data_IF_173819389540
#
_entry.id   IF_173819389540
#
_cell.length_a   1.000
_cell.length_b   1.000
_cell.length_c   1.000
_cell.angle_alpha   90.00
_cell.angle_beta   90.00
_cell.angle_gamma   90.00
#
_symmetry.space_group_name_H-M   'P 1'
#
loop_
_entity.id
_entity.type
_entity.pdbx_description
1 polymer ?
#
# COMPACT_ATOMS: atom_id res chain seq x y z
N UNK A 1 20.14 -8.53 -0.93
CA UNK A 1 20.38 -7.29 -0.42
C UNK A 1 19.05 -6.50 1.17
N UNK A 2 19.69 -6.57 1.81
CA UNK A 2 18.61 -5.72 2.86
C UNK A 2 17.87 -4.70 2.51
N UNK A 3 16.65 -4.61 2.16
CA UNK A 3 16.33 -2.61 1.98
C UNK A 3 16.78 -1.72 3.41
N UNK A 4 17.00 -2.47 4.13
CA UNK A 4 18.12 -1.14 5.14
C UNK A 4 18.81 -0.95 4.64
N UNK A 5 19.69 -1.86 3.66
CA UNK A 5 20.74 -1.45 3.80
C UNK A 5 21.08 -0.74 2.19
N UNK A 6 19.93 -0.15 1.92
CA UNK A 6 19.98 1.09 1.18
C UNK A 6 19.57 2.47 1.57
N UNK A 7 19.30 2.22 2.57
CA UNK A 7 19.03 3.90 3.38
C UNK A 7 19.80 4.13 4.62
N UNK A 8 20.17 4.95 4.96
CA UNK A 8 20.80 5.23 6.36
C UNK A 8 20.17 4.91 7.33
N UNK A 9 20.92 4.26 8.05
CA UNK A 9 20.22 3.88 9.54
C UNK A 9 20.32 5.40 10.68
N UNK A 10 19.46 5.23 11.82
CA UNK A 10 18.55 5.82 12.53
C UNK A 10 19.72 6.92 13.05
N UNK A 11 21.04 6.04 13.47
CA UNK A 11 22.22 7.23 14.38
C UNK A 11 22.54 8.21 13.34
N UNK A 12 22.56 7.76 11.81
CA UNK A 12 23.40 8.19 10.47
C UNK A 12 22.91 9.37 10.07
N UNK A 13 21.25 9.20 10.01
CA UNK A 13 20.21 10.01 9.65
C UNK A 13 20.32 11.52 10.88
N UNK A 14 20.40 10.85 12.09
CA UNK A 14 20.66 12.08 13.48
C UNK A 14 21.80 13.10 13.12
N UNK A 15 22.94 12.54 11.88
CA UNK A 15 23.91 13.44 12.22
C UNK A 15 23.81 14.25 10.75
N UNK A 16 22.56 13.57 9.82
CA UNK A 16 22.54 14.48 8.72
C UNK A 16 22.13 15.90 8.45
N UNK A 17 22.97 16.71 8.30
CA UNK A 17 22.07 18.23 8.21
C UNK A 17 22.24 18.57 6.71
N UNK A 18 21.30 19.48 6.64
CA UNK A 18 20.75 20.19 5.43
C UNK A 18 21.69 19.88 4.26
N UNK A 19 23.08 20.21 4.70
CA UNK A 19 24.72 20.43 3.85
C UNK A 19 24.78 18.85 3.31
N UNK A 20 24.38 17.80 3.93
CA UNK A 20 25.07 16.56 3.51
C UNK A 20 24.90 16.08 2.43
N UNK A 21 25.56 15.80 1.60
CA UNK A 21 25.07 15.14 0.35
C UNK A 21 24.35 13.94 0.41
N UNK A 22 23.39 13.44 0.16
CA UNK A 22 22.29 12.47 -0.09
C UNK A 22 23.41 11.40 -0.69
N UNK A 23 24.47 12.08 -0.81
CA UNK A 23 25.32 11.06 -1.50
C UNK A 23 25.95 9.28 -0.91
N UNK A 24 25.37 8.92 0.23
CA UNK A 24 25.78 7.34 0.74
C UNK A 24 24.44 6.94 0.18
N UNK A 25 23.66 7.18 0.43
CA UNK A 25 22.24 6.43 -0.02
C UNK A 25 21.07 7.15 -0.46
N UNK A 26 20.99 7.32 -1.58
CA UNK A 26 20.01 7.68 -2.92
C UNK A 26 18.33 7.61 -1.92
N UNK A 27 17.84 8.69 -2.51
CA UNK A 27 16.13 8.48 -2.11
C UNK A 27 15.32 7.22 -3.15
N UNK A 28 14.78 6.28 -2.84
CA UNK A 28 14.57 5.25 -3.23
C UNK A 28 12.93 5.71 -4.00
N UNK A 29 12.58 5.15 -4.85
CA UNK A 29 11.67 5.65 -5.81
C UNK A 29 10.71 4.39 -5.89
N UNK A 30 9.58 4.56 -5.60
CA UNK A 30 7.99 3.95 -5.40
C UNK A 30 7.64 3.76 -7.01
N UNK A 31 6.96 2.76 -7.06
CA UNK A 31 5.77 2.14 -8.25
C UNK A 31 5.36 4.00 -7.94
N UNK A 32 3.97 3.22 -8.97
CA UNK A 32 2.60 4.41 -9.37
C UNK A 32 1.49 3.46 -9.11
N UNK A 33 -0.14 3.71 -9.52
CA UNK A 33 -1.34 3.11 -9.59
C UNK A 33 -1.51 2.31 -10.44
N UNK A 34 -1.20 1.16 -9.76
CA UNK A 34 -1.80 -0.14 -10.53
C UNK A 34 -3.21 0.26 -11.37
N UNK A 35 -4.38 0.15 -10.72
CA UNK A 35 -5.39 0.79 -11.25
C UNK A 35 -5.36 1.82 -11.98
N UNK A 36 -5.03 2.76 -12.50
CA UNK A 36 -5.06 3.51 -13.88
C UNK A 36 -4.18 2.70 -14.96
N UNK A 37 -3.34 1.89 -14.70
CA UNK A 37 -2.66 0.85 -15.65
C UNK A 37 -3.20 -0.18 -16.19
N UNK A 38 -4.40 -0.95 -15.17
CA UNK A 38 -5.28 -1.52 -15.53
C UNK A 38 -6.68 -0.83 -16.10
N UNK A 39 -7.57 -0.04 -15.63
CA UNK A 39 -7.89 0.81 -16.41
C UNK A 39 -8.00 1.19 -17.89
N UNK A 40 -6.31 1.60 -18.28
CA UNK A 40 -6.21 1.78 -19.48
C UNK A 40 -5.77 0.90 -20.77
N UNK A 41 -6.12 -0.29 -20.00
CA UNK A 41 -6.33 -1.77 -21.08
C UNK A 41 -7.88 -1.66 -21.60
N UNK A 42 -8.71 -1.22 -20.40
CA UNK A 42 -10.09 -1.43 -21.04
C UNK A 42 -10.30 -2.75 -20.97
N UNK A 43 -10.26 -3.60 -19.64
CA UNK A 43 -11.04 -4.91 -19.79
C UNK A 43 -12.25 -4.86 -19.57
N UNK A 44 -12.54 -6.09 -20.17
CA UNK A 44 -14.49 -6.47 -20.03
C UNK A 44 -14.18 -7.98 -19.06
N UNK A 45 -15.57 -8.01 -18.42
CA UNK A 45 -16.19 -9.23 -17.21
C UNK A 45 -15.22 -10.34 -17.56
N UNK A 46 -14.87 -10.97 -18.97
CA UNK A 46 -14.13 -12.19 -19.05
C UNK A 46 -12.41 -11.86 -18.74
N UNK A 47 -12.20 -10.80 -18.82
CA UNK A 47 -10.57 -10.89 -18.57
C UNK A 47 -10.27 -10.84 -16.97
N UNK A 48 -11.71 -10.64 -15.90
CA UNK A 48 -11.68 -10.73 -14.97
C UNK A 48 -12.17 -11.64 -14.35
N UNK A 49 -13.42 -12.06 -14.59
CA UNK A 49 -13.83 -13.52 -14.16
C UNK A 49 -13.16 -14.67 -15.06
N UNK A 50 -11.87 -14.52 -16.18
CA UNK A 50 -11.33 -16.07 -16.47
C UNK A 50 -12.56 -16.94 -16.43
N UNK A 51 -11.41 -18.37 -16.10
CA UNK A 51 -12.49 -19.69 -16.19
C UNK A 51 -12.35 -20.11 -14.77
N UNK A 52 -12.69 -19.33 -14.03
CA UNK A 52 -12.88 -19.63 -12.40
C UNK A 52 -14.32 -19.63 -11.98
N UNK A 53 -15.52 -20.03 -13.13
CA UNK A 53 -16.75 -20.23 -12.92
C UNK A 53 -17.34 -19.48 -11.72
N UNK A 54 -16.71 -18.36 -11.66
CA UNK A 54 -17.40 -17.39 -10.55
C UNK A 54 -18.93 -16.73 -10.93
N UNK A 55 -20.15 -16.64 -9.94
CA UNK A 55 -21.41 -16.65 -10.02
C UNK A 55 -21.36 -15.04 -10.18
N UNK A 56 -20.62 -13.78 -9.39
CA UNK A 56 -20.66 -12.69 -9.28
C UNK A 56 -20.07 -12.12 -10.45
N UNK A 57 -20.59 -10.61 -11.05
CA UNK A 57 -19.85 -9.86 -11.64
C UNK A 57 -18.42 -9.27 -10.71
N UNK A 58 -16.94 -9.79 -11.70
CA UNK A 58 -15.85 -9.76 -11.19
C UNK A 58 -15.81 -8.23 -11.88
N UNK A 59 -16.16 -7.61 -12.71
CA UNK A 59 -15.73 -6.64 -13.53
C UNK A 59 -15.31 -4.98 -12.49
N UNK A 60 -14.21 -4.84 -12.48
CA UNK A 60 -13.40 -3.83 -11.25
C UNK A 60 -12.71 -4.44 -9.87
N UNK A 61 -12.85 -5.48 -10.22
CA UNK A 61 -11.85 -6.70 -9.16
C UNK A 61 -10.38 -6.52 -9.80
N UNK A 62 -9.72 -5.35 -9.66
CA UNK A 62 -7.99 -5.53 -9.88
C UNK A 62 -7.41 -7.05 -9.23
N UNK A 63 -7.93 -7.12 -7.86
CA UNK A 63 -6.85 -8.01 -7.75
C UNK A 63 -7.37 -9.55 -7.92
N UNK A 64 -8.56 -9.81 -8.73
CA UNK A 64 -8.38 -10.84 -8.94
C UNK A 64 -7.55 -11.40 -10.39
N UNK A 65 -6.82 -10.46 -11.15
CA UNK A 65 -6.12 -9.95 -12.36
C UNK A 65 -4.94 -10.68 -11.76
N UNK A 66 -4.32 -10.80 -11.08
CA UNK A 66 -3.12 -11.46 -10.18
C UNK A 66 -3.39 -13.23 -10.70
N UNK A 67 -4.88 -13.96 -10.92
CA UNK A 67 -5.18 -14.77 -11.25
C UNK A 67 -5.29 -15.48 -12.85
N UNK A 68 -6.11 -14.52 -12.90
CA UNK A 68 -6.69 -14.33 -14.54
C UNK A 68 -5.98 -13.88 -15.42
N UNK A 69 -5.22 -12.98 -15.08
CA UNK A 69 -4.45 -12.61 -16.28
C UNK A 69 -3.11 -11.44 -15.78
N UNK A 70 -2.45 -12.89 -14.95
CA UNK A 70 -1.14 -12.48 -14.41
C UNK A 70 -0.18 -11.95 -15.24
N UNK A 71 -0.20 -11.65 -16.64
CA UNK A 71 0.11 -11.58 -17.69
C UNK A 71 0.15 -9.46 -17.55
N UNK A 72 -0.96 -9.33 -17.45
CA UNK A 72 -1.25 -7.31 -17.29
C UNK A 72 -0.39 -7.81 -15.90
N UNK A 73 -0.55 -8.02 -14.83
CA UNK A 73 0.28 -7.44 -13.61
C UNK A 73 1.68 -7.63 -13.44
N UNK A 74 2.65 -8.51 -14.53
CA UNK A 74 3.87 -8.67 -14.83
C UNK A 74 4.02 -7.64 -15.69
N UNK A 75 3.91 -7.55 -16.72
CA UNK A 75 3.47 -6.44 -17.86
C UNK A 75 3.59 -4.52 -17.01
N UNK A 76 2.58 -4.43 -15.62
CA UNK A 76 3.08 -3.20 -14.80
C UNK A 76 3.87 -3.43 -13.98
N UNK A 77 4.64 -4.46 -13.39
CA UNK A 77 5.59 -4.50 -12.73
C UNK A 77 6.66 -4.10 -13.65
N UNK A 78 7.04 -4.64 -14.72
CA UNK A 78 8.16 -4.36 -15.97
C UNK A 78 7.79 -3.00 -15.95
N UNK A 79 6.83 -2.68 -16.63
CA UNK A 79 6.58 -0.91 -16.68
C UNK A 79 7.40 0.08 -15.56
N UNK A 80 7.23 -0.11 -14.47
CA UNK A 80 7.77 0.89 -13.56
C UNK A 80 8.84 0.53 -12.94
N UNK A 81 9.35 -0.74 -12.67
CA UNK A 81 10.98 -1.30 -12.49
C UNK A 81 12.10 -0.49 -14.13
N UNK A 82 11.24 -0.74 -15.29
CA UNK A 82 11.44 -0.41 -16.80
C UNK A 82 11.97 1.08 -16.32
N UNK A 83 10.90 2.01 -15.94
CA UNK A 83 11.31 3.39 -15.62
C UNK A 83 12.09 3.82 -14.85
N UNK A 84 12.44 2.80 -13.56
CA UNK A 84 13.02 3.27 -12.67
C UNK A 84 13.09 3.51 -11.06
N UNK A 85 11.31 2.70 -11.13
CA UNK A 85 11.14 2.12 -9.58
C UNK A 85 12.36 0.78 -8.87
N UNK A 86 12.42 1.55 -7.41
CA UNK A 86 13.35 0.33 -6.58
C UNK A 86 12.41 -0.11 -5.83
N UNK A 87 11.22 -0.14 -5.56
CA UNK A 87 10.28 -0.68 -5.13
C UNK A 87 8.48 -0.81 -5.78
N UNK A 88 8.54 -1.76 -5.63
CA UNK A 88 7.15 -2.16 -6.25
C UNK A 88 6.04 -2.82 -5.80
N UNK A 89 4.62 -2.58 -5.22
CA UNK A 89 3.73 -2.78 -4.57
C UNK A 89 3.30 -3.70 -5.50
N UNK A 90 2.59 -4.89 -4.53
CA UNK A 90 1.78 -5.99 -5.04
C UNK A 90 0.33 -5.53 -5.37
N UNK A 91 -0.46 -6.42 -6.43
CA UNK A 91 -1.84 -5.44 -6.77
C UNK A 91 -2.68 -6.54 -5.76
N UNK A 92 -2.31 -6.24 -4.52
CA UNK A 92 -3.02 -6.53 -3.09
C UNK A 92 -3.77 -5.37 -2.74
N UNK A 93 -4.29 -4.53 -2.97
CA UNK A 93 -4.89 -3.65 -2.34
C UNK A 93 -6.29 -3.91 -1.82
N UNK A 94 -7.31 -4.15 -2.22
CA UNK A 94 -8.28 -4.93 -2.09
C UNK A 94 -8.65 -6.62 -1.89
N UNK A 95 -7.16 -7.17 -1.53
CA UNK A 95 -7.41 -8.44 -1.70
C UNK A 95 -7.32 -9.10 -0.02
N UNK A 96 -8.42 -8.43 0.87
CA UNK A 96 -9.03 -9.08 1.91
C UNK A 96 -10.01 -9.89 2.01
N UNK A 97 -10.49 -10.66 3.10
CA UNK A 97 -12.01 -11.42 2.83
C UNK A 97 -13.04 -10.17 3.05
N UNK A 98 -13.16 -9.11 3.83
CA UNK A 98 -13.88 -8.86 4.12
C UNK A 98 -14.44 -7.98 2.75
N UNK A 99 -13.16 -7.11 1.85
CA UNK A 99 -13.57 -5.99 0.64
C UNK A 99 -13.74 -6.97 0.04
N UNK A 100 -13.19 -8.26 -0.18
CA UNK A 100 -13.74 -9.90 -1.39
C UNK A 100 -14.93 -9.92 -1.03
N UNK A 101 -15.81 -9.92 -0.37
CA UNK A 101 -16.71 -10.51 0.14
C UNK A 101 -17.93 -9.91 -0.89
N UNK A 102 -17.75 -8.47 -1.56
CA UNK A 102 -18.68 -7.67 -2.25
C UNK A 102 -18.56 -8.75 -3.68
N UNK A 103 -17.07 -9.65 -4.03
CA UNK A 103 -17.11 -9.70 -5.37
C UNK A 103 -17.79 -11.88 -5.03
N UNK A 104 -17.89 -11.99 -3.71
CA UNK A 104 -18.10 -13.47 -3.71
C UNK A 104 -17.29 -14.58 -3.82
N UNK A 105 -15.97 -13.72 -3.13
CA UNK A 105 -14.60 -15.06 -3.26
C UNK A 105 -14.99 -15.31 -1.84
N UNK A 106 -14.28 -16.56 -1.68
CA UNK A 106 -13.90 -17.10 -0.64
C UNK A 106 -12.56 -17.10 0.02
N UNK A 107 -12.35 -17.33 1.79
CA UNK A 107 -11.07 -17.10 1.66
C UNK A 107 -9.99 -17.89 1.41
N UNK A 108 -9.95 -18.69 0.37
CA UNK A 108 -8.62 -19.99 -0.27
C UNK A 108 -8.71 -18.82 -1.56
N UNK A 109 -9.66 -18.39 -2.79
CA UNK A 109 -9.40 -17.47 -3.89
C UNK A 109 -9.01 -16.12 -3.18
N UNK A 110 -9.37 -15.39 -2.00
CA UNK A 110 -8.71 -14.06 -1.52
C UNK A 110 -7.21 -14.38 -0.68
N UNK A 111 -6.61 -15.58 -0.36
CA UNK A 111 -5.29 -16.60 0.08
C UNK A 111 -4.59 -16.26 -1.49
N UNK A 112 -5.03 -17.06 -2.21
CA UNK A 112 -4.32 -17.02 -3.71
C UNK A 112 -4.56 -15.77 -4.63
N UNK A 113 -5.03 -14.92 -5.02
CA UNK A 113 -5.09 -13.22 -5.06
C UNK A 113 -3.94 -12.63 -4.17
N UNK A 114 -3.55 -12.70 -2.97
CA UNK A 114 -2.46 -12.31 -2.31
C UNK A 114 -1.17 -13.32 -2.49
N UNK A 115 -1.26 -14.34 -2.78
CA UNK A 115 -0.32 -15.27 -3.03
C UNK A 115 0.39 -15.11 -4.18
N UNK A 116 -0.66 -15.32 -5.33
CA UNK A 116 0.25 -15.00 -6.73
C UNK A 116 0.64 -13.26 -7.11
N UNK A 117 -0.37 -12.88 -6.62
CA UNK A 117 0.36 -11.11 -6.48
C UNK A 117 1.92 -11.26 -6.25
N UNK A 118 1.95 -11.94 -4.70
CA UNK A 118 3.66 -11.59 -4.25
C UNK A 118 4.29 -12.19 -5.35
N UNK A 119 3.70 -13.68 -5.32
CA UNK A 119 4.84 -14.12 -6.72
C UNK A 119 5.28 -13.48 -7.83
N UNK A 120 4.05 -12.98 -8.47
CA UNK A 120 4.61 -12.31 -9.78
C UNK A 120 5.44 -11.26 -9.72
N UNK A 121 5.03 -10.28 -8.57
CA UNK A 121 6.45 -9.04 -8.19
C UNK A 121 7.32 -9.40 -7.78
N UNK A 122 7.45 -10.71 -6.74
CA UNK A 122 8.45 -10.94 -6.50
C UNK A 122 9.40 -11.56 -7.71
N UNK A 123 9.05 -12.44 -8.29
CA UNK A 123 9.95 -12.84 -9.70
C UNK A 123 10.28 -11.75 -10.75
N UNK A 124 9.44 -10.35 -10.72
CA UNK A 124 9.88 -9.02 -11.85
C UNK A 124 11.08 -8.82 -10.69
N UNK A 125 10.51 -8.17 -9.60
CA UNK A 125 11.50 -7.83 -9.10
C UNK A 125 12.94 -8.62 -8.98
N UNK A 126 13.35 -9.82 -8.93
CA UNK A 126 14.40 -11.10 -9.07
C UNK A 126 15.42 -10.38 -10.31
N UNK A 127 13.98 -10.65 -11.36
CA UNK A 127 14.81 -10.53 -12.55
C UNK A 127 15.76 -9.20 -13.25
N UNK A 128 14.93 -8.02 -12.58
CA UNK A 128 15.26 -6.96 -12.50
C UNK A 128 16.51 -6.61 -11.64
N UNK A 129 16.84 -7.05 -10.78
CA UNK A 129 17.88 -7.24 -9.42
C UNK A 129 19.32 -7.87 -10.57
N UNK A 130 18.75 -8.82 -10.96
CA UNK A 130 19.54 -9.91 -11.50
C UNK A 130 20.16 -8.98 -13.02
N UNK A 131 19.49 -8.30 -14.05
CA UNK A 131 19.77 -7.55 -14.52
C UNK A 131 20.57 -6.14 -14.47
N UNK A 132 19.88 -5.58 -13.56
CA UNK A 132 20.97 -4.52 -12.79
C UNK A 132 21.31 -4.77 -11.18
N UNK A 133 22.05 -5.20 -11.12
CA UNK A 133 22.60 -5.92 -9.90
C UNK A 133 22.99 -4.88 -8.62
N UNK A 134 23.58 -3.22 -9.18
CA UNK A 134 24.21 -2.57 -8.79
C UNK A 134 22.87 -1.63 -7.96
N UNK A 135 21.58 -2.17 -9.21
CA UNK A 135 20.09 -0.91 -8.37
C UNK A 135 19.23 -2.78 -7.95
N UNK A 136 19.63 -2.78 -6.56
CA UNK A 136 18.43 -4.15 -6.57
C UNK A 136 16.64 -3.67 -6.74
N UNK A 137 16.25 -4.56 -6.93
CA UNK A 137 14.38 -4.02 -6.50
C UNK A 137 13.67 -4.92 -5.35
N UNK A 138 13.03 -4.12 -4.99
CA UNK A 138 12.03 -4.53 -3.79
C UNK A 138 10.49 -4.68 -4.14
N UNK A 139 10.25 -5.70 -3.26
CA UNK A 139 8.70 -5.70 -3.60
C UNK A 139 7.75 -5.08 -2.32
N UNK A 140 7.35 -4.51 -2.10
CA UNK A 140 5.92 -4.21 -0.77
C UNK A 140 5.04 -4.87 -1.29
N UNK A 141 4.72 -5.49 0.04
CA UNK A 141 3.20 -6.02 0.03
C UNK A 141 1.82 -5.04 0.38
N UNK A 142 0.86 -4.79 -0.72
CA UNK A 142 0.42 -3.59 -0.53
C UNK A 142 -1.18 -4.18 0.37
N UNK A 143 -1.20 -3.65 1.68
CA UNK A 143 -2.33 -3.93 2.53
C UNK A 143 -3.33 -2.49 2.65
N UNK A 144 -4.23 -2.64 2.12
CA UNK A 144 -5.06 -1.42 1.68
C UNK A 144 -6.43 -0.99 2.66
N UNK A 145 -6.94 -0.57 2.74
CA UNK A 145 -8.04 -0.11 3.53
C UNK A 145 -9.08 -0.92 3.48
N UNK A 146 -10.17 -1.08 3.95
CA UNK A 146 -11.43 -1.79 4.16
C UNK A 146 -12.18 -1.18 3.84
N UNK A 147 -13.31 -1.49 3.18
CA UNK A 147 -14.87 -0.73 2.89
C UNK A 147 -15.22 -0.82 4.36
N UNK A 148 -15.29 -1.42 5.71
CA UNK A 148 -15.19 -1.40 6.53
C UNK A 148 -14.78 -0.45 7.71
N UNK A 149 -15.13 0.31 8.39
CA UNK A 149 -14.48 1.70 9.15
C UNK A 149 -14.87 1.22 10.92
N UNK A 150 -13.60 0.77 11.68
CA UNK A 150 -13.72 0.90 13.10
C UNK A 150 -14.40 1.93 14.10
N UNK A 151 -13.41 2.87 13.33
CA UNK A 151 -13.64 4.09 14.30
C UNK A 151 -15.11 5.29 14.13
N UNK A 152 -15.67 4.41 12.96
CA UNK A 152 -16.89 5.50 12.55
C UNK A 152 -18.21 4.36 12.34
N UNK A 153 -19.34 5.26 12.14
CA UNK A 153 -20.54 4.54 12.96
C UNK A 153 -21.15 4.13 11.22
N UNK A 154 -21.98 3.21 10.87
CA UNK A 154 -22.14 3.68 9.14
C UNK A 154 -24.07 3.82 9.66
N UNK A 155 -24.60 3.79 10.70
CA UNK A 155 -25.74 4.47 11.02
C UNK A 155 -25.45 5.87 11.41
N UNK A 156 -25.93 6.83 11.03
CA UNK A 156 -26.08 8.41 11.52
C UNK A 156 -26.97 8.59 12.93
N UNK A 157 -27.66 7.68 13.27
CA UNK A 157 -28.94 8.19 14.00
C UNK A 157 -28.33 7.05 15.28
N UNK A 158 -27.20 5.82 15.09
CA UNK A 158 -26.58 5.39 15.94
C UNK A 158 -25.14 5.39 16.27
N UNK A 159 -24.44 6.27 17.12
CA UNK A 159 -23.34 6.24 17.06
C UNK A 159 -22.29 5.64 17.84
N UNK A 160 -22.97 4.21 18.39
CA UNK A 160 -22.28 3.70 18.61
C UNK A 160 -22.48 1.97 17.84
N UNK A 161 -23.13 2.34 16.61
CA UNK A 161 -22.97 0.87 15.39
C UNK A 161 -21.92 0.79 14.81
N UNK A 162 -21.61 -0.42 14.44
CA UNK A 162 -20.40 -1.12 13.98
C UNK A 162 -20.47 -2.06 12.89
N UNK A 163 -20.07 -2.32 11.79
CA UNK A 163 -20.77 -3.07 10.81
C UNK A 163 -19.27 -4.34 10.78
N UNK A 164 -18.55 -4.27 11.50
CA UNK A 164 -17.38 -5.09 12.03
C UNK A 164 -16.61 -4.88 13.55
N UNK A 165 -16.17 -5.84 13.90
CA UNK A 165 -15.13 -5.98 15.34
C UNK A 165 -14.33 -5.86 15.05
N UNK A 166 -13.09 -5.37 16.00
CA UNK A 166 -11.29 -5.03 16.00
C UNK A 166 -10.97 -6.41 15.77
N UNK A 167 -11.52 -7.89 15.89
CA UNK A 167 -10.93 -9.40 15.77
C UNK A 167 -12.15 -9.40 14.20
N UNK A 168 -12.44 -9.42 13.66
CA UNK A 168 -12.80 -9.34 12.36
C UNK A 168 -11.59 -8.65 11.54
N UNK A 169 -11.38 -7.70 11.71
CA UNK A 169 -10.93 -6.74 10.97
C UNK A 169 -8.80 -7.45 11.14
N UNK A 170 -9.13 -7.60 12.24
CA UNK A 170 -7.69 -8.40 12.66
C UNK A 170 -7.48 -9.64 11.83
N UNK A 171 -8.14 -10.10 11.94
CA UNK A 171 -8.46 -11.76 11.30
C UNK A 171 -8.22 -11.80 9.52
N UNK A 172 -8.94 -10.87 9.06
CA UNK A 172 -8.76 -10.72 7.56
C UNK A 172 -7.49 -10.19 7.25
N UNK A 173 -6.88 -9.25 8.00
CA UNK A 173 -5.36 -8.40 7.90
C UNK A 173 -4.52 -9.71 7.66
N UNK A 174 -4.84 -10.62 8.66
CA UNK A 174 -3.77 -11.84 9.19
C UNK A 174 -3.55 -12.30 8.04
N UNK A 175 -5.21 -13.11 7.36
CA UNK A 175 -5.09 -13.61 6.35
C UNK A 175 -3.97 -13.54 5.17
N UNK A 176 -4.33 -11.74 4.57
CA UNK A 176 -3.87 -11.03 3.96
C UNK A 176 -2.20 -11.33 4.34
N UNK A 177 -1.85 -10.96 5.52
CA UNK A 177 -0.13 -10.81 6.10
C UNK A 177 0.71 -12.04 5.48
N UNK A 178 -0.17 -13.50 6.29
CA UNK A 178 0.24 -14.52 5.95
C UNK A 178 0.42 -14.73 4.32
N UNK A 179 -0.14 -14.75 3.69
CA UNK A 179 -0.37 -14.77 1.84
C UNK A 179 0.84 -14.10 1.23
N UNK A 180 1.29 -12.86 1.60
CA UNK A 180 2.13 -12.01 1.12
C UNK A 180 3.14 -12.23 1.51
N UNK A 181 3.65 -12.71 3.03
CA UNK A 181 5.08 -13.05 3.42
C UNK A 181 5.26 -14.59 2.55
N UNK A 182 4.17 -15.50 2.59
CA UNK A 182 4.53 -16.89 1.80
C UNK A 182 4.75 -16.13 0.24
N UNK A 183 4.57 -15.73 -0.16
CA UNK A 183 4.47 -15.18 -1.75
C UNK A 183 5.90 -14.34 -1.86
N UNK A 184 6.74 -13.96 -0.27
CA UNK A 184 8.10 -13.29 -0.54
C UNK A 184 8.26 -11.69 -0.84
N UNK A 185 7.27 -11.15 -0.38
CA UNK A 185 7.25 -9.49 -0.10
C UNK A 185 8.75 -9.38 0.98
N UNK A 186 9.44 -8.15 0.62
CA UNK A 186 10.98 -7.58 1.04
C UNK A 186 10.20 -6.90 2.36
N UNK A 187 8.81 -6.40 2.60
CA UNK A 187 8.30 -5.11 3.20
C UNK A 187 7.10 -5.23 2.86
N UNK A 188 6.08 -4.87 4.04
CA UNK A 188 4.61 -4.58 4.10
C UNK A 188 3.99 -2.69 4.08
N UNK A 189 3.90 -2.54 3.02
CA UNK A 189 2.96 -1.30 2.78
C UNK A 189 1.62 -1.51 3.50
N UNK A 190 0.99 -0.68 4.96
CA UNK A 190 -0.17 -0.53 5.09
C UNK A 190 -0.53 0.93 4.36
N UNK A 191 -1.18 0.95 3.49
CA UNK A 191 -1.44 2.09 2.70
C UNK A 191 -2.93 2.77 2.37
N UNK A 192 -2.68 4.10 2.43
CA UNK A 192 -4.43 4.79 2.06
C UNK A 192 -5.04 4.76 3.51
N UNK A 193 -4.58 5.24 4.50
CA UNK A 193 -5.29 4.42 5.77
C UNK A 193 -6.28 6.09 6.27
N UNK A 194 -6.97 5.46 5.99
CA UNK A 194 -8.28 6.65 6.66
C UNK A 194 -8.73 6.62 7.90
N UNK A 195 -8.43 5.06 8.26
CA UNK A 195 -8.82 5.17 10.09
C UNK A 195 -7.73 4.01 10.66
N UNK A 196 -7.12 4.86 11.73
CA UNK A 196 -5.96 4.58 12.59
C UNK A 196 -6.49 3.10 13.01
N UNK A 197 -7.30 2.92 13.70
CA UNK A 197 -7.67 1.52 14.67
C UNK A 197 -7.69 0.48 13.32
N UNK A 198 -7.82 0.63 12.25
CA UNK A 198 -8.46 -0.19 10.66
C UNK A 198 -6.42 -0.70 10.83
N UNK A 199 -5.46 0.41 10.80
CA UNK A 199 -3.77 0.50 10.41
C UNK A 199 -3.58 -0.54 12.09
N UNK A 200 -4.63 -0.26 13.13
CA UNK A 200 -3.72 -0.78 14.64
C UNK A 200 -4.07 -2.41 14.48
N UNK A 201 -5.30 -2.97 13.54
CA UNK A 201 -5.56 -4.09 13.67
C UNK A 201 -4.53 -5.12 12.52
N UNK A 202 -4.57 -4.06 11.46
CA UNK A 202 -3.00 -4.44 10.66
C UNK A 202 -1.53 -4.99 11.12
N UNK A 203 -1.30 -3.68 11.70
CA UNK A 203 -0.06 -4.00 12.39
C UNK A 203 0.10 -5.22 13.31
N UNK A 204 -1.00 -5.38 14.31
CA UNK A 204 -1.09 -6.04 15.13
C UNK A 204 -0.93 -7.66 14.53
N UNK A 205 -1.50 -7.66 13.28
CA UNK A 205 -1.58 -9.03 12.49
C UNK A 205 -0.22 -9.06 12.03
N UNK A 206 0.75 -8.33 11.51
CA UNK A 206 2.18 -8.58 11.23
C UNK A 206 2.89 -8.59 12.44
N UNK A 207 2.41 -8.14 13.85
CA UNK A 207 3.61 -8.55 15.05
C UNK A 207 3.11 -9.73 15.71
N UNK A 208 1.79 -9.79 15.53
CA UNK A 208 1.46 -11.32 15.47
C UNK A 208 1.97 -12.86 15.50
N UNK A 209 2.50 -12.92 13.63
CA UNK A 209 2.96 -13.34 13.21
C UNK A 209 4.03 -13.67 13.04
N UNK A 210 4.88 -12.26 13.45
CA UNK A 210 6.75 -12.29 13.46
C UNK A 210 6.47 -13.09 14.64
N UNK A 211 5.95 -12.71 16.26
CA UNK A 211 6.10 -13.46 17.19
C UNK A 211 5.65 -14.68 17.35
N UNK A 212 4.98 -15.32 16.02
CA UNK A 212 4.95 -16.94 15.94
C UNK A 212 6.49 -17.37 14.98
N UNK A 213 7.23 -16.48 14.76
CA UNK A 213 8.07 -17.21 14.20
C UNK A 213 8.44 -16.87 12.79
N UNK A 214 7.48 -15.83 11.77
CA UNK A 214 7.73 -15.23 10.71
C UNK A 214 9.24 -14.40 10.83
N UNK A 215 9.67 -14.04 9.76
CA UNK A 215 11.17 -13.40 9.79
C UNK A 215 10.34 -11.94 9.76
N UNK A 216 11.12 -10.73 10.22
CA UNK A 216 10.62 -9.42 11.53
C UNK A 216 10.53 -8.88 9.54
N UNK A 217 9.87 -7.99 8.92
CA UNK A 217 9.59 -7.09 7.68
C UNK A 217 10.18 -5.97 7.73
N UNK A 218 10.32 -4.83 7.06
CA UNK A 218 9.76 -3.17 7.46
C UNK A 218 8.69 -3.32 7.48
N UNK A 219 7.43 -2.52 8.13
CA UNK A 219 6.34 -1.40 7.69
C UNK A 219 6.59 -0.76 7.59
N UNK A 220 6.08 -0.13 6.31
CA UNK A 220 5.91 1.69 6.18
C UNK A 220 4.37 1.93 5.72
N UNK A 221 3.94 2.98 6.41
CA UNK A 221 2.80 3.09 6.51
C UNK A 221 2.59 4.20 5.92
N UNK A 222 1.08 4.63 5.12
CA UNK A 222 0.84 5.63 4.34
C UNK A 222 -0.76 5.59 4.39
N UNK A 223 -0.88 7.14 5.56
CA UNK A 223 -2.04 7.54 5.47
C UNK A 223 -2.73 8.77 4.39
N UNK A 224 -4.01 8.77 4.42
CA UNK A 224 -4.78 10.02 3.50
C UNK A 224 -5.09 10.77 4.18
N UNK A 225 -4.46 12.42 3.72
CA UNK A 225 -5.52 13.31 4.27
C UNK A 225 -6.49 13.46 2.82
N UNK A 226 -7.46 13.78 3.23
CA UNK A 226 -8.86 13.82 2.08
C UNK A 226 -9.24 14.89 1.30
N UNK A 227 -8.96 15.84 2.27
CA UNK A 227 -9.28 17.06 2.18
C UNK A 227 -8.28 18.55 2.23
N UNK A 228 -8.72 19.79 2.07
CA UNK A 228 -8.21 20.93 2.07
C UNK A 228 -7.17 20.92 4.13
N UNK A 229 -8.33 20.85 4.49
CA UNK A 229 -8.78 20.35 6.58
C UNK A 229 -7.32 19.85 7.03
N UNK A 230 -6.42 19.01 6.18
CA UNK A 230 -5.32 18.67 6.80
C UNK A 230 -5.84 17.36 7.70
N UNK A 231 -7.19 16.64 7.49
CA UNK A 231 -7.67 15.48 8.02
C UNK A 231 -7.50 14.38 7.53
N UNK A 232 -7.59 13.21 7.70
CA UNK A 232 -7.91 11.48 7.59
C UNK A 232 -9.73 11.40 7.41
N UNK A 233 -10.14 10.84 7.01
CA UNK A 233 -11.66 10.51 7.04
C UNK A 233 -12.00 10.65 8.15
N UNK A 234 -11.26 10.12 9.51
CA UNK A 234 -11.58 9.77 10.61
C UNK A 234 -11.24 11.00 11.47
N UNK A 235 -11.32 12.00 10.50
CA UNK A 235 -10.85 13.37 11.42
C UNK A 235 -9.45 13.68 12.11
N UNK A 236 -8.47 13.12 12.06
CA UNK A 236 -7.09 12.97 12.69
C UNK A 236 -6.38 13.80 11.75
N UNK A 237 -5.87 14.95 12.59
CA UNK A 237 -4.16 15.38 12.14
C UNK A 237 -3.13 15.23 11.41
N UNK A 238 -2.28 15.56 11.28
CA UNK A 238 -0.98 14.68 10.64
C UNK A 238 -0.37 14.27 12.37
N UNK A 239 -0.10 15.10 12.90
CA UNK A 239 0.02 15.26 14.59
C UNK A 239 -0.87 13.29 15.31
N UNK A 240 -2.10 13.88 15.15
CA UNK A 240 -2.95 12.67 15.65
C UNK A 240 -2.69 11.44 14.85
N UNK A 241 -2.18 11.40 13.77
CA UNK A 241 -2.10 10.28 12.43
C UNK A 241 -0.50 9.52 12.92
N UNK A 242 0.51 10.23 13.31
CA UNK A 242 1.63 9.87 14.01
C UNK A 242 1.89 9.39 14.75
N UNK A 243 0.64 10.38 15.85
CA UNK A 243 0.88 9.55 17.66
C UNK A 243 0.12 8.28 17.67
N UNK A 244 -0.93 7.72 16.88
CA UNK A 244 -1.55 6.85 17.18
C UNK A 244 -1.22 6.09 16.42
N UNK A 245 0.07 5.90 15.21
CA UNK A 245 0.58 4.58 14.74
C UNK A 245 2.42 4.58 15.02
N UNK A 246 3.11 5.53 15.47
CA UNK A 246 4.32 5.53 15.81
C UNK A 246 4.75 3.98 16.68
N UNK A 247 3.89 3.60 17.91
CA UNK A 247 4.02 2.57 18.43
C UNK A 247 4.87 1.12 17.26
N UNK A 248 4.40 1.21 16.32
CA UNK A 248 4.63 -0.19 15.72
C UNK A 248 5.95 0.30 15.01
N UNK A 249 6.81 1.41 15.51
CA UNK A 249 8.21 1.27 14.75
C UNK A 249 8.31 1.70 13.29
N UNK A 250 7.50 2.47 12.55
CA UNK A 250 7.58 1.86 10.97
C UNK A 250 9.06 2.12 10.54
N UNK A 251 9.84 1.44 9.64
CA UNK A 251 10.46 1.68 8.50
C UNK A 251 10.30 2.96 7.77
N UNK A 252 9.17 3.60 6.92
CA UNK A 252 8.66 4.78 6.74
C UNK A 252 7.44 4.94 7.09
N UNK A 253 6.89 6.28 7.11
CA UNK A 253 5.70 6.97 7.19
C UNK A 253 5.43 7.98 5.99
N UNK A 254 4.45 8.15 5.43
CA UNK A 254 4.13 8.71 4.70
C UNK A 254 2.76 8.99 4.41
N UNK A 255 2.09 9.96 3.28
CA UNK A 255 1.08 10.26 2.54
C UNK A 255 0.59 9.59 1.64
N UNK A 256 0.02 9.14 0.94
CA UNK A 256 -0.91 8.53 -0.34
C UNK A 256 -2.03 9.60 -1.31
N UNK A 257 -2.30 9.26 -2.22
CA UNK A 257 -3.25 9.72 -2.70
C UNK A 257 -4.54 11.04 -2.10
N UNK A 258 -5.66 11.35 -3.03
CA UNK A 258 -6.63 11.89 -2.59
C UNK A 258 -5.82 13.44 -3.00
N UNK A 259 -4.91 14.15 -2.41
CA UNK A 259 -4.03 15.55 -2.93
C UNK A 259 -3.11 15.36 -3.87
N UNK A 260 -3.26 16.71 -4.60
CA UNK A 260 -1.71 16.82 -5.67
C UNK A 260 -0.63 17.08 -4.86
N UNK A 261 0.46 16.72 -5.16
CA UNK A 261 1.67 17.13 -4.87
C UNK A 261 1.62 18.68 -4.01
N UNK A 262 1.62 19.33 -4.32
CA UNK A 262 1.21 21.40 -4.27
C UNK A 262 0.45 21.21 -2.96
N UNK A 263 -0.81 20.02 -2.44
CA UNK A 263 -1.31 20.51 -1.55
C UNK A 263 -0.72 19.22 -0.64
N UNK A 264 -0.26 18.24 -1.19
CA UNK A 264 0.12 17.27 -0.11
C UNK A 264 1.34 17.82 0.52
N UNK A 265 2.38 18.71 0.32
CA UNK A 265 3.77 18.72 0.74
C UNK A 265 3.63 19.51 1.85
N UNK A 266 2.74 20.50 2.31
CA UNK A 266 2.77 20.54 3.70
C UNK A 266 2.52 19.94 4.62
N UNK A 267 1.39 18.74 4.61
CA UNK A 267 1.48 17.66 5.02
C UNK A 267 2.77 16.84 5.76
N UNK A 268 3.36 16.43 4.25
CA UNK A 268 4.26 15.96 4.33
C UNK A 268 5.45 16.34 5.32
N UNK A 269 5.76 17.60 4.83
CA UNK A 269 6.61 18.66 6.01
C UNK A 269 6.28 18.63 7.20
N UNK A 270 5.32 18.41 7.32
CA UNK A 270 4.50 18.74 9.01
C UNK A 270 5.08 17.27 9.36
N UNK A 271 4.61 16.41 8.89
CA UNK A 271 4.91 14.67 9.25
C UNK A 271 6.38 14.64 9.43
N UNK A 272 7.50 15.32 8.67
CA UNK A 272 9.10 14.97 8.70
C UNK A 272 9.53 15.75 9.37
N UNK A 273 8.72 16.76 10.24
CA UNK A 273 9.43 17.47 10.87
C UNK A 273 9.23 16.48 12.58
N UNK A 274 7.72 15.66 12.46
CA UNK A 274 7.72 14.83 13.63
C UNK A 274 8.42 13.56 14.36
N UNK A 275 8.53 12.54 12.97
CA UNK A 275 9.30 11.92 12.63
C UNK A 275 10.41 11.31 12.75
N UNK A 276 10.70 10.06 13.22
CA UNK A 276 12.69 9.77 13.40
C UNK A 276 12.83 8.64 11.92
N UNK A 277 11.76 8.01 11.13
CA UNK A 277 11.67 7.63 10.42
C UNK A 277 11.77 7.95 8.87
N UNK A 278 12.05 6.96 7.91
CA UNK A 278 11.88 7.79 6.47
C UNK A 278 10.50 8.22 6.33
N UNK A 279 10.50 9.20 5.57
CA UNK A 279 8.97 10.03 5.11
C UNK A 279 8.88 9.54 3.55
N UNK A 280 7.76 9.26 3.18
CA UNK A 280 7.50 8.90 1.89
C UNK A 280 6.08 10.17 1.17
N UNK A 281 5.96 10.54 0.21
CA UNK A 281 4.90 10.80 -0.80
C UNK A 281 4.43 10.38 -2.25
N UNK A 282 2.72 9.80 -2.14
CA UNK A 282 2.48 9.11 -3.75
C UNK A 282 1.46 10.07 -3.69
N UNK A 283 1.37 11.56 -4.08
CA UNK A 283 0.64 12.36 -4.90
C UNK A 283 0.06 11.91 -5.39
N UNK A 284 -1.56 12.31 -6.04
CA UNK A 284 -1.76 12.00 -7.30
C UNK A 284 -1.88 13.29 -8.10
N UNK A 285 -1.74 13.05 -9.69
CA UNK A 285 -1.72 13.95 -10.28
C UNK A 285 -2.22 15.18 -10.20
N UNK A 286 -2.59 15.87 -9.46
CA UNK A 286 -3.45 17.06 -9.33
C UNK A 286 -4.76 16.30 -8.55
N UNK A 287 -5.95 17.39 -8.46
CA UNK A 287 -7.65 16.64 -8.48
C UNK A 287 -8.00 16.35 -9.86
N UNK A 288 -8.76 15.42 -9.93
CA UNK A 288 -9.36 14.97 -10.79
C UNK A 288 -10.21 15.88 -11.28
N UNK A 289 -10.06 15.81 -12.71
CA UNK A 289 -11.04 17.37 -13.31
C UNK A 289 -12.22 16.86 -13.70
N UNK A 290 -13.49 17.49 -13.98
CA UNK A 290 -15.03 17.07 -14.32
C UNK A 290 -15.33 15.85 -15.26
N UNK A 291 -14.00 15.05 -15.88
CA UNK A 291 -13.98 13.69 -16.76
C UNK A 291 -13.38 12.18 -15.70
N UNK A 292 -13.22 13.14 -14.12
CA UNK A 292 -12.70 12.03 -13.73
C UNK A 292 -10.92 11.75 -13.63
N UNK A 293 -10.38 12.32 -14.79
CA UNK A 293 -8.67 12.18 -15.11
C UNK A 293 -7.91 13.27 -14.54
N UNK A 294 -6.92 13.03 -14.51
CA UNK A 294 -5.39 13.86 -13.91
C UNK A 294 -5.11 14.48 -15.24
N UNK A 295 -4.64 15.63 -14.96
CA UNK A 295 -3.87 16.77 -15.40
C UNK A 295 -2.27 16.97 -15.25
N UNK A 296 -2.15 16.69 -14.04
CA UNK A 296 -0.89 17.02 -13.37
C UNK A 296 0.11 16.72 -14.77
N UNK A 297 1.10 17.58 -14.91
CA UNK A 297 2.53 16.91 -15.85
C UNK A 297 3.79 16.26 -14.86
N UNK A 298 4.17 15.68 -15.41
CA UNK A 298 5.77 15.52 -14.18
C UNK A 298 6.87 16.65 -14.24
N UNK A 299 6.57 17.68 -14.82
CA UNK A 299 7.03 19.04 -14.99
C UNK A 299 6.96 19.86 -13.51
N UNK A 300 5.28 19.36 -13.30
CA UNK A 300 4.47 20.28 -12.14
C UNK A 300 4.72 19.33 -10.78
#
# INVERSE_FOLDING_TARGET
KHLRECVPDPDTRAKLTPDYPIGCKRILISDGAFGTQIQNRKLEEKDYAGDLGLTADQKGNNDILNVTRPDIIEDIHNAYFGAGADISETNTFCSTTIAQDDYELDAQSVWDLNLEGAKIGRRVADEWTEKEPEKPRFLAGSIGPLNKMLSMSPDVNDPGARSVTFDDVYETYRHQVAALYEGGVDLYVIETITDTLNCKAAIKAIRDLEAEGQEELPIWISGTITDRSGRTLSGQTVSAFWNSIRHARPFAVGFNCALGAELMRPHVADLARQTDCLVSAHPNAGLPNEMGTYDETPEQ
#
